data_IF_088400402654
#
_entry.id   IF_088400402654
#
_cell.length_a   1.000
_cell.length_b   1.000
_cell.length_c   1.000
_cell.angle_alpha   90.00
_cell.angle_beta   90.00
_cell.angle_gamma   90.00
#
_symmetry.space_group_name_H-M   'P 1'
#
loop_
_entity.id
_entity.type
_entity.pdbx_description
1 polymer ?
#
# COMPACT_ATOMS: atom_id res chain seq x y z
N UNK A 1 8.56 18.88 1.04
CA UNK A 1 9.36 17.87 1.21
C UNK A 1 10.64 17.97 1.17
N UNK A 2 11.07 16.66 1.49
CA UNK A 2 12.38 16.46 1.85
C UNK A 2 13.44 15.24 1.17
N UNK A 3 14.59 14.97 0.68
CA UNK A 3 15.15 14.54 -0.44
C UNK A 3 16.30 14.12 0.18
N UNK A 4 16.79 12.68 0.41
CA UNK A 4 18.30 12.24 0.55
C UNK A 4 18.76 11.85 -0.74
N UNK A 5 19.89 12.98 -0.86
CA UNK A 5 20.31 12.41 -2.45
C UNK A 5 21.75 12.04 -1.81
N UNK A 6 21.59 10.62 -2.42
CA UNK A 6 22.78 10.05 -2.32
C UNK A 6 24.23 10.22 -3.60
N UNK A 7 25.19 10.31 -3.27
CA UNK A 7 26.78 11.15 -3.54
C UNK A 7 27.13 9.70 -4.80
N UNK A 8 27.90 10.55 -5.73
CA UNK A 8 28.08 9.33 -7.06
C UNK A 8 28.73 8.29 -6.32
N UNK A 9 29.78 8.54 -5.39
CA UNK A 9 30.33 7.57 -4.65
C UNK A 9 29.79 6.72 -3.85
N UNK A 10 28.20 7.15 -3.32
CA UNK A 10 27.36 5.97 -2.89
C UNK A 10 26.65 4.50 -4.01
N UNK A 11 26.86 5.45 -5.35
CA UNK A 11 26.52 4.47 -6.44
C UNK A 11 27.69 3.35 -6.66
N UNK A 12 28.91 4.09 -6.77
CA UNK A 12 30.50 3.20 -6.68
C UNK A 12 30.44 2.19 -5.47
N UNK A 13 29.76 2.49 -4.13
CA UNK A 13 29.82 1.62 -3.29
C UNK A 13 28.81 0.78 -2.62
N UNK A 14 27.95 0.36 -4.18
CA UNK A 14 26.70 -0.36 -3.88
C UNK A 14 27.75 -1.88 -4.15
N UNK A 15 27.14 -2.93 -4.11
CA UNK A 15 27.00 -4.37 -4.36
C UNK A 15 26.93 -4.81 -5.98
N UNK A 16 28.16 -4.96 -6.70
CA UNK A 16 27.71 -4.78 -8.08
C UNK A 16 26.62 -5.95 -8.48
N UNK A 17 25.57 -5.73 -9.29
CA UNK A 17 24.23 -6.08 -10.18
C UNK A 17 23.17 -5.77 -9.42
N UNK A 18 23.59 -4.90 -8.02
CA UNK A 18 21.90 -4.21 -7.09
C UNK A 18 20.93 -3.89 -8.07
N UNK A 19 21.45 -2.84 -8.93
CA UNK A 19 20.48 -1.95 -9.80
C UNK A 19 20.35 -3.03 -10.92
N UNK A 20 21.35 -3.61 -11.56
CA UNK A 20 20.74 -4.44 -12.90
C UNK A 20 19.65 -5.69 -12.40
N UNK A 21 19.70 -5.95 -10.96
CA UNK A 21 18.25 -7.03 -10.43
C UNK A 21 17.18 -6.24 -10.78
N UNK A 22 17.11 -5.22 -10.61
CA UNK A 22 15.43 -3.96 -9.86
C UNK A 22 15.16 -4.26 -11.53
N UNK A 23 14.01 -4.18 -11.68
CA UNK A 23 13.14 -3.81 -12.79
C UNK A 23 13.01 -2.34 -12.83
N UNK A 24 12.35 -1.50 -13.83
CA UNK A 24 12.17 -0.78 -14.53
C UNK A 24 11.08 0.30 -13.46
N UNK A 25 9.91 -0.22 -13.23
CA UNK A 25 9.15 0.17 -11.78
C UNK A 25 9.51 0.09 -10.48
N UNK A 26 10.93 -1.15 -10.35
CA UNK A 26 11.68 -0.44 -9.00
C UNK A 26 12.91 0.51 -9.01
N UNK A 27 12.97 0.97 -9.98
CA UNK A 27 14.09 2.27 -10.07
C UNK A 27 13.35 2.98 -9.76
N UNK A 28 11.64 3.26 -10.73
CA UNK A 28 11.17 4.56 -10.64
C UNK A 28 10.54 4.50 -8.55
N UNK A 29 10.67 3.46 -8.14
CA UNK A 29 10.41 3.41 -6.63
C UNK A 29 11.42 3.52 -5.70
N UNK A 30 12.86 3.31 -6.24
CA UNK A 30 14.06 3.63 -5.38
C UNK A 30 13.64 4.92 -5.46
N UNK A 31 14.10 5.61 -6.32
CA UNK A 31 13.95 7.50 -6.45
C UNK A 31 12.80 7.98 -5.40
N UNK A 32 11.39 7.60 -5.36
CA UNK A 32 10.59 7.92 -4.58
C UNK A 32 10.76 7.64 -2.89
N UNK A 33 12.01 6.21 -2.85
CA UNK A 33 12.29 6.06 -1.57
C UNK A 33 13.12 7.00 -1.19
N UNK A 34 13.96 8.17 -1.69
CA UNK A 34 14.66 8.77 -1.09
C UNK A 34 14.36 10.09 -1.19
N UNK A 35 12.70 10.31 -1.18
CA UNK A 35 12.00 10.96 -1.71
C UNK A 35 10.91 10.86 -0.03
N UNK A 36 10.64 12.23 0.84
CA UNK A 36 9.19 12.34 1.41
C UNK A 36 8.51 13.41 0.95
N UNK A 37 7.23 12.98 1.35
CA UNK A 37 6.65 13.82 0.51
C UNK A 37 6.17 15.41 2.31
N UNK A 38 7.31 15.30 3.47
CA UNK A 38 6.94 16.84 4.21
C UNK A 38 7.82 16.97 4.51
N UNK A 39 8.77 18.53 4.75
CA UNK A 39 9.41 18.78 5.08
C UNK A 39 9.97 18.44 6.19
N UNK A 40 11.34 17.92 6.66
CA UNK A 40 11.61 17.57 7.66
C UNK A 40 13.34 18.46 7.96
N UNK A 41 13.11 19.34 8.87
CA UNK A 41 14.33 19.33 9.69
C UNK A 41 14.85 18.20 10.42
N UNK A 42 17.00 18.60 10.85
CA UNK A 42 17.50 17.51 11.28
C UNK A 42 16.76 17.64 12.51
N UNK A 43 16.07 18.09 13.60
CA UNK A 43 15.91 18.00 14.67
C UNK A 43 14.07 17.34 14.48
N UNK A 44 13.25 17.61 13.84
CA UNK A 44 12.35 16.79 13.22
C UNK A 44 12.90 15.80 12.88
N UNK A 45 13.52 14.91 12.45
CA UNK A 45 13.99 13.56 11.91
C UNK A 45 14.45 12.84 13.43
N UNK A 46 14.78 14.06 14.31
CA UNK A 46 14.82 13.12 15.31
C UNK A 46 13.82 12.92 16.44
N UNK A 47 12.83 13.60 16.40
CA UNK A 47 11.47 13.76 16.94
C UNK A 47 10.47 13.03 16.47
N UNK A 48 10.73 13.01 15.19
CA UNK A 48 9.60 11.60 14.39
C UNK A 48 9.21 10.38 14.82
N UNK A 49 8.19 9.94 14.62
CA UNK A 49 8.06 8.40 14.44
C UNK A 49 8.34 8.08 13.75
N UNK A 50 9.62 6.72 14.06
CA UNK A 50 9.54 6.11 12.80
C UNK A 50 8.61 4.72 12.79
N UNK A 51 8.79 3.96 11.72
CA UNK A 51 9.25 4.38 10.57
C UNK A 51 8.23 5.47 9.58
N UNK A 52 9.44 6.47 9.01
CA UNK A 52 8.79 7.74 8.43
C UNK A 52 8.85 7.19 6.80
N UNK A 53 7.37 7.23 6.45
CA UNK A 53 7.22 6.91 5.18
C UNK A 53 7.83 8.17 4.27
N UNK A 54 7.66 7.41 3.31
CA UNK A 54 8.65 7.84 1.92
C UNK A 54 7.59 8.28 0.69
N UNK A 55 7.83 8.95 -0.50
CA UNK A 55 6.98 8.76 -1.79
C UNK A 55 6.70 7.11 -2.19
N UNK A 56 7.48 6.54 -2.00
CA UNK A 56 7.95 5.11 -2.17
C UNK A 56 6.10 4.56 -1.50
N UNK A 57 5.88 4.93 -0.37
CA UNK A 57 5.02 4.06 0.66
C UNK A 57 3.47 4.61 0.22
N UNK A 58 2.55 4.21 -0.67
CA UNK A 58 1.75 4.32 -1.47
C UNK A 58 1.40 3.56 -2.89
N UNK A 59 2.43 3.69 -4.18
CA UNK A 59 2.03 3.43 -4.56
C UNK A 59 1.31 1.72 -5.17
N UNK A 60 1.79 0.85 -4.61
CA UNK A 60 1.88 -0.82 -4.40
C UNK A 60 1.09 -1.62 -2.88
N UNK A 61 0.91 -0.75 -2.14
CA UNK A 61 0.50 -0.96 -0.46
C UNK A 61 1.83 -1.13 0.27
N UNK A 62 3.08 -1.51 -0.53
CA UNK A 62 4.38 -1.39 0.53
C UNK A 62 4.58 -0.76 1.13
N UNK A 63 5.02 -0.88 2.42
CA UNK A 63 5.34 0.34 3.72
C UNK A 63 6.74 0.28 3.32
N UNK A 64 7.04 1.55 2.80
CA UNK A 64 8.66 1.98 2.55
C UNK A 64 8.94 2.97 3.29
N UNK A 65 9.27 2.32 4.56
CA UNK A 65 9.66 3.21 6.06
C UNK A 65 11.25 3.71 5.59
N UNK A 66 11.52 4.75 6.63
CA UNK A 66 13.10 5.18 6.85
C UNK A 66 12.79 5.54 8.01
N UNK A 67 13.75 4.67 9.01
CA UNK A 67 14.18 4.99 10.12
C UNK A 67 14.99 6.18 10.78
N UNK A 68 15.12 7.27 11.17
CA UNK A 68 15.98 8.21 11.83
C UNK A 68 16.44 7.86 13.22
N UNK A 69 17.33 8.06 13.67
CA UNK A 69 18.01 7.80 14.99
C UNK A 69 18.97 8.84 14.90
N UNK A 70 19.15 9.56 16.27
CA UNK A 70 20.24 10.42 17.04
C UNK A 70 21.23 9.99 17.46
N UNK A 71 22.74 9.83 16.92
CA UNK A 71 23.61 9.46 17.68
C UNK A 71 24.88 10.72 17.76
N UNK A 72 24.80 11.01 19.04
CA UNK A 72 25.78 12.91 19.36
C UNK A 72 24.73 13.55 18.70
N UNK A 73 25.98 14.32 18.02
CA UNK A 73 25.11 15.57 17.21
C UNK A 73 24.88 15.53 15.77
N UNK A 74 24.53 13.93 15.80
CA UNK A 74 24.59 13.77 14.10
C UNK A 74 23.14 12.83 14.14
N UNK A 75 22.39 12.71 12.91
CA UNK A 75 21.38 11.94 12.75
C UNK A 75 21.61 11.36 11.68
N UNK A 76 21.34 9.73 11.94
CA UNK A 76 21.71 8.74 10.84
C UNK A 76 20.11 8.30 10.44
N UNK A 77 20.23 7.59 9.40
CA UNK A 77 19.13 7.24 8.51
C UNK A 77 19.19 5.08 8.27
N UNK A 78 18.50 5.05 8.51
CA UNK A 78 18.61 3.58 8.52
C UNK A 78 17.24 2.71 7.44
N UNK A 79 17.83 1.89 7.15
CA UNK A 79 16.90 1.00 6.01
C UNK A 79 16.36 -0.26 6.22
N UNK A 80 16.86 -0.26 7.51
CA UNK A 80 17.59 -1.90 7.92
C UNK A 80 18.30 -2.76 7.34
N UNK A 81 18.61 -2.37 6.07
CA UNK A 81 19.81 -3.49 6.06
C UNK A 81 20.97 -2.15 5.82
N UNK A 82 21.50 -1.08 5.24
CA UNK A 82 21.51 -0.08 4.91
C UNK A 82 21.48 1.24 6.49
N UNK A 83 22.54 1.60 7.05
CA UNK A 83 22.83 2.83 7.74
C UNK A 83 23.64 3.80 7.62
N UNK A 84 23.39 4.82 7.23
CA UNK A 84 24.19 6.13 6.53
C UNK A 84 23.81 7.26 7.89
N UNK A 85 25.00 8.09 7.96
CA UNK A 85 25.01 9.31 9.00
C UNK A 85 24.42 10.48 7.68
N UNK A 86 23.44 11.14 7.89
CA UNK A 86 23.04 12.54 7.08
C UNK A 86 24.14 13.37 7.76
N UNK A 87 24.31 14.08 6.67
CA UNK A 87 25.38 15.07 5.82
C UNK A 87 24.95 16.30 6.07
N UNK A 88 25.48 17.59 6.24
CA UNK A 88 25.08 18.41 5.65
C UNK A 88 23.85 19.12 4.90
N UNK A 89 22.90 19.98 5.15
CA UNK A 89 22.00 19.89 4.26
C UNK A 89 22.43 20.58 3.23
N UNK A 90 22.24 20.51 1.89
CA UNK A 90 22.10 21.40 0.63
C UNK A 90 21.31 22.14 0.75
N UNK A 91 19.99 22.41 1.13
CA UNK A 91 18.96 23.01 1.14
C UNK A 91 18.14 22.83 2.92
N UNK A 92 17.91 23.96 3.43
CA UNK A 92 17.00 23.85 4.66
C UNK A 92 16.05 24.33 4.26
N UNK A 93 15.69 25.10 3.13
CA UNK A 93 14.55 26.51 3.24
C UNK A 93 13.22 25.54 2.73
N UNK A 94 12.12 26.17 3.63
CA UNK A 94 10.86 26.00 3.40
C UNK A 94 10.60 26.54 1.74
N UNK A 95 9.77 25.19 1.10
CA UNK A 95 9.26 24.03 0.89
C UNK A 95 10.14 22.92 0.90
N UNK A 96 11.46 22.68 0.31
CA UNK A 96 12.66 22.20 0.08
C UNK A 96 13.68 21.80 0.94
N UNK A 97 13.76 20.26 1.75
CA UNK A 97 14.79 20.34 2.49
C UNK A 97 15.83 19.09 1.56
N UNK A 98 16.90 19.50 1.19
CA UNK A 98 18.10 18.53 0.62
C UNK A 98 19.45 17.78 1.44
N UNK A 99 19.20 16.62 1.72
CA UNK A 99 20.12 15.97 2.48
C UNK A 99 21.00 15.03 2.19
N UNK A 100 22.52 15.12 1.80
CA UNK A 100 23.27 13.97 1.13
C UNK A 100 23.31 13.13 2.33
N UNK A 101 23.88 11.46 1.49
CA UNK A 101 24.19 10.48 2.32
C UNK A 101 24.94 9.84 1.24
N UNK A 102 26.09 9.03 2.16
CA UNK A 102 26.70 8.16 1.38
C UNK A 102 26.65 7.01 0.58
N UNK A 103 25.48 6.32 1.33
CA UNK A 103 25.17 5.14 0.29
C UNK A 103 23.33 5.57 -0.01
N UNK A 104 23.79 4.72 -1.17
CA UNK A 104 22.00 4.83 -1.34
C UNK A 104 21.23 3.72 -0.67
N UNK A 105 20.09 4.27 -0.31
CA UNK A 105 19.00 3.98 0.58
C UNK A 105 18.16 3.20 -0.04
N UNK A 106 17.95 1.68 0.54
CA UNK A 106 17.50 0.47 -0.37
C UNK A 106 16.67 -0.14 0.64
N UNK A 107 15.46 -0.04 0.17
CA UNK A 107 14.22 -0.43 0.92
C UNK A 107 14.66 -2.32 0.96
N UNK A 108 14.53 -3.13 2.35
CA UNK A 108 14.67 -4.31 2.08
C UNK A 108 13.50 -5.34 1.75
N UNK A 109 12.38 -4.49 1.20
CA UNK A 109 11.45 -5.15 0.60
C UNK A 109 11.67 -5.53 -0.90
N UNK A 110 13.14 -4.79 -1.63
CA UNK A 110 13.76 -5.26 -2.90
C UNK A 110 14.10 -6.79 -2.78
N UNK A 111 14.61 -6.54 -1.59
CA UNK A 111 15.87 -8.10 -1.46
C UNK A 111 15.08 -9.09 -0.55
N UNK A 112 14.14 -8.90 0.31
CA UNK A 112 13.37 -10.04 0.69
C UNK A 112 12.39 -10.56 -0.27
N UNK A 113 12.85 -12.03 -1.41
CA UNK A 113 11.99 -12.58 -2.40
C UNK A 113 10.54 -11.99 -2.14
N UNK A 114 10.09 -11.13 -2.99
CA UNK A 114 8.80 -11.34 -3.35
C UNK A 114 8.18 -11.42 -2.97
N UNK A 115 7.04 -11.54 -1.53
CA UNK A 115 5.78 -12.30 -1.56
C UNK A 115 5.19 -11.64 -2.41
N UNK A 116 4.75 -12.62 -3.39
CA UNK A 116 3.71 -12.38 -4.05
C UNK A 116 2.91 -10.93 -4.23
N UNK A 117 3.08 -9.91 -4.95
CA UNK A 117 2.27 -9.12 -5.08
C UNK A 117 0.25 -9.26 -4.38
N UNK A 118 0.06 -9.12 -3.54
CA UNK A 118 -1.70 -9.92 -3.95
C UNK A 118 -2.00 -9.72 -5.45
N UNK A 119 -2.41 -10.75 -6.43
CA UNK A 119 -2.66 -10.44 -7.25
C UNK A 119 -3.49 -9.49 -7.10
N UNK A 120 -4.07 -8.31 -7.78
CA UNK A 120 -5.36 -7.41 -7.99
C UNK A 120 -6.93 -8.84 -7.76
N UNK A 121 -7.69 -8.54 -6.70
CA UNK A 121 -8.37 -10.01 -6.68
C UNK A 121 -8.91 -10.25 -7.84
N UNK A 122 -8.48 -11.24 -8.65
CA UNK A 122 -9.35 -11.54 -9.36
C UNK A 122 -10.67 -11.62 -9.52
N UNK A 123 -11.02 -10.62 -10.07
CA UNK A 123 -12.58 -10.58 -10.43
C UNK A 123 -12.99 -11.89 -10.48
N UNK A 124 -14.04 -12.55 -9.95
CA UNK A 124 -13.98 -14.21 -9.70
C UNK A 124 -15.24 -14.43 -10.36
N UNK A 125 -14.67 -14.05 -12.07
CA UNK A 125 -15.61 -14.92 -13.61
C UNK A 125 -15.86 -16.13 -13.39
N UNK A 126 -16.93 -17.35 -12.39
CA UNK A 126 -17.42 -18.33 -12.66
C UNK A 126 -18.43 -17.94 -12.41
N UNK A 127 -19.11 -19.01 -13.18
CA UNK A 127 -19.00 -20.10 -13.66
C UNK A 127 -19.83 -20.21 -15.62
N UNK A 128 -19.74 -20.45 -16.33
CA UNK A 128 -20.39 -20.86 -17.64
C UNK A 128 -20.73 -22.23 -16.98
N UNK A 129 -22.07 -23.00 -16.92
CA UNK A 129 -22.36 -24.54 -17.53
C UNK A 129 -22.65 -24.66 -18.57
N UNK A 130 -21.84 -25.90 -19.84
CA UNK A 130 -22.16 -25.73 -20.80
C UNK A 130 -23.17 -26.83 -20.98
N UNK A 131 -23.68 -27.36 -22.09
CA UNK A 131 -24.86 -28.00 -22.74
C UNK A 131 -26.14 -28.09 -22.16
N UNK A 132 -26.95 -28.55 -22.61
CA UNK A 132 -27.60 -29.13 -23.79
C UNK A 132 -28.56 -28.26 -24.85
N UNK A 133 -28.89 -28.25 -25.61
CA UNK A 133 -30.36 -27.61 -26.94
C UNK A 133 -31.19 -28.57 -26.55
N UNK A 134 -32.40 -28.12 -26.09
CA UNK A 134 -33.51 -28.48 -26.92
C UNK A 134 -34.13 -29.60 -27.45
N UNK A 135 -35.34 -29.97 -27.16
CA UNK A 135 -36.25 -30.98 -26.90
C UNK A 135 -37.83 -30.37 -26.98
N UNK A 136 -39.39 -30.82 -27.56
CA UNK A 136 -40.10 -29.77 -27.33
C UNK A 136 -41.41 -30.83 -26.75
N UNK A 137 -42.07 -30.40 -25.63
CA UNK A 137 -43.12 -31.26 -25.65
C UNK A 137 -43.79 -32.46 -25.16
N UNK A 138 -45.25 -32.44 -24.46
CA UNK A 138 -45.79 -32.42 -23.36
C UNK A 138 -47.00 -33.40 -22.97
N UNK A 139 -48.03 -32.86 -22.12
CA UNK A 139 -48.81 -34.25 -21.48
C UNK A 139 -48.47 -35.29 -20.30
N UNK A 140 -49.63 -35.31 -19.57
CA UNK A 140 -50.77 -35.36 -19.21
C UNK A 140 -51.19 -35.70 -17.88
N UNK A 141 -51.99 -35.09 -16.99
CA UNK A 141 -52.01 -35.86 -15.87
C UNK A 141 -52.97 -34.97 -14.18
N UNK A 142 -53.89 -34.38 -14.76
CA UNK A 142 -55.08 -33.67 -13.88
C UNK A 142 -55.53 -34.32 -12.83
N UNK A 143 -56.07 -34.31 -11.89
CA UNK A 143 -56.37 -32.78 -10.95
C UNK A 143 -56.44 -33.21 -9.55
N UNK A 144 -56.86 -32.46 -8.41
CA UNK A 144 -57.44 -33.03 -7.16
C UNK A 144 -57.44 -31.91 -6.09
N UNK A 145 -58.57 -31.42 -5.83
CA UNK A 145 -58.72 -30.48 -4.92
C UNK A 145 -58.81 -31.17 -3.41
N UNK A 146 -58.25 -30.13 -2.28
CA UNK A 146 -58.47 -30.82 -1.18
C UNK A 146 -57.96 -29.87 -0.05
N UNK A 147 -58.55 -28.88 0.16
CA UNK A 147 -59.11 -28.09 1.49
C UNK A 147 -57.40 -28.37 2.74
N UNK A 148 -57.92 -26.78 3.33
CA UNK A 148 -57.35 -26.49 4.51
C UNK A 148 -55.88 -26.09 4.80
N UNK A 149 -55.34 -25.73 5.40
CA UNK A 149 -55.37 -25.09 6.89
C UNK A 149 -54.62 -24.43 7.76
N UNK A 150 -54.67 -23.45 7.99
CA UNK A 150 -54.01 -22.26 8.89
C UNK A 150 -52.91 -22.75 10.12
N UNK A 151 -51.68 -22.88 9.89
CA UNK A 151 -50.81 -22.71 11.06
C UNK A 151 -50.13 -21.03 11.17
N UNK A 152 -50.06 -20.34 12.84
CA UNK A 152 -49.48 -19.02 12.57
C UNK A 152 -48.25 -18.87 13.55
N UNK A 153 -47.72 -18.47 13.67
CA UNK A 153 -46.32 -18.05 14.99
C UNK A 153 -45.30 -17.04 14.55
N UNK A 154 -45.94 -15.96 14.73
CA UNK A 154 -45.27 -15.21 16.34
C UNK A 154 -43.59 -14.52 15.96
N UNK A 155 -43.53 -12.88 16.14
CA UNK A 155 -42.48 -12.06 16.96
C UNK A 155 -41.75 -11.28 15.63
N UNK A 156 -41.97 -10.52 15.26
CA UNK A 156 -42.08 -9.00 15.85
C UNK A 156 -40.56 -8.93 15.92
N UNK A 157 -40.03 -7.86 15.23
CA UNK A 157 -39.41 -6.41 15.45
C UNK A 157 -38.79 -5.89 14.53
N UNK A 158 -39.60 -5.15 13.55
CA UNK A 158 -39.27 -3.38 13.93
C UNK A 158 -37.93 -2.86 14.28
N UNK A 159 -37.65 -1.84 13.44
CA UNK A 159 -37.78 -0.69 12.55
C UNK A 159 -37.25 0.44 12.90
N UNK A 160 -35.85 0.72 12.59
CA UNK A 160 -35.04 2.02 12.57
C UNK A 160 -35.06 2.41 10.91
N UNK A 161 -36.11 2.08 9.93
CA UNK A 161 -35.77 2.74 8.31
C UNK A 161 -36.37 3.77 8.75
N UNK A 162 -36.26 5.13 8.65
CA UNK A 162 -36.73 6.45 8.46
C UNK A 162 -36.38 7.27 9.79
N UNK A 163 -35.17 7.75 9.80
CA UNK A 163 -34.94 8.95 10.82
C UNK A 163 -33.61 9.75 9.88
N UNK A 164 -33.19 9.93 8.77
CA UNK A 164 -32.18 10.60 8.36
C UNK A 164 -32.60 11.59 6.95
N UNK A 165 -33.98 12.37 7.06
CA UNK A 165 -34.28 13.20 5.65
C UNK A 165 -35.20 13.82 5.97
N UNK A 166 -34.52 14.66 6.93
CA UNK A 166 -34.94 15.62 7.47
C UNK A 166 -34.44 16.75 8.11
N UNK A 167 -33.28 17.24 7.76
CA UNK A 167 -32.70 18.51 8.33
C UNK A 167 -31.47 19.96 7.35
N UNK A 168 -32.74 19.51 6.62
CA UNK A 168 -32.86 21.14 5.49
C UNK A 168 -34.26 21.06 5.27
N UNK A 169 -34.54 21.93 5.94
CA UNK A 169 -35.84 23.45 6.68
C UNK A 169 -35.70 23.60 7.26
#
# INVERSE_FOLDING_TARGET
MTVFAPTDNAFNNLPTGTLNNLTDQQHVQLVLYHICPKFYSLESLLTVSNPVRTQASGQDGGVFGLNFTGQGNQVNVSTGIVEVPLYNALRKDFPLAVYQVDKVLLPEEFYKAKAPAASPPAANGSSSPAADGGAKAPSTGNPGNGSGRMSVGLGLVSGIWFLCMALLS
#
